data_IF_283177466205
#
_entry.id   IF_283177466205
#
_cell.length_a   1.000
_cell.length_b   1.000
_cell.length_c   1.000
_cell.angle_alpha   90.00
_cell.angle_beta   90.00
_cell.angle_gamma   90.00
#
_symmetry.space_group_name_H-M   'P 1'
#
loop_
_entity.id
_entity.type
_entity.pdbx_description
1 polymer ?
#
# COMPACT_ATOMS: atom_id res chain seq x y z
N UNK A 1 7.09 -6.01 -10.89
CA UNK A 1 7.09 -6.42 -9.82
C UNK A 1 8.64 -5.32 -8.73
N UNK A 2 8.23 -5.22 -7.55
CA UNK A 2 9.26 -4.64 -6.42
C UNK A 2 9.81 -6.31 -5.99
N UNK A 3 11.24 -6.32 -6.37
CA UNK A 3 11.73 -7.62 -5.86
C UNK A 3 12.89 -7.31 -4.89
N UNK A 4 12.84 -7.06 -3.63
CA UNK A 4 14.42 -6.59 -2.90
C UNK A 4 15.08 -7.95 -1.95
N UNK A 5 16.36 -7.66 -2.04
CA UNK A 5 17.03 -8.55 -0.65
C UNK A 5 17.79 -8.12 -0.58
N UNK A 6 18.01 -8.15 1.01
CA UNK A 6 19.50 -7.85 1.71
C UNK A 6 19.02 -8.90 2.68
N UNK A 7 20.94 -9.69 3.14
CA UNK A 7 20.68 -11.06 3.95
C UNK A 7 20.75 -10.84 5.54
N UNK A 8 20.54 -9.45 6.04
CA UNK A 8 20.84 -8.90 7.44
C UNK A 8 19.46 -7.95 7.69
N UNK A 9 18.46 -8.41 7.14
CA UNK A 9 16.96 -7.75 7.01
C UNK A 9 16.30 -8.78 7.72
N UNK A 10 15.72 -8.77 9.43
CA UNK A 10 15.06 -9.27 10.06
C UNK A 10 13.82 -9.89 9.58
N UNK A 11 13.54 -11.09 9.72
CA UNK A 11 12.58 -11.94 8.70
C UNK A 11 11.05 -11.47 9.46
N UNK A 12 10.58 -11.36 10.48
CA UNK A 12 9.28 -10.29 11.38
C UNK A 12 9.29 -8.86 10.90
N UNK A 13 10.08 -8.30 10.24
CA UNK A 13 9.69 -7.09 9.43
C UNK A 13 9.82 -6.93 8.02
N UNK A 14 9.79 -8.14 7.48
CA UNK A 14 10.09 -7.96 5.86
C UNK A 14 8.61 -7.51 5.10
N UNK A 15 7.72 -8.35 6.29
CA UNK A 15 6.46 -8.28 5.57
C UNK A 15 5.87 -6.39 5.72
N UNK A 16 6.18 -5.87 6.98
CA UNK A 16 6.28 -4.32 7.17
C UNK A 16 6.46 -3.84 5.89
N UNK A 17 7.77 -3.94 5.15
CA UNK A 17 8.70 -3.59 4.51
C UNK A 17 7.62 -3.50 3.14
N UNK A 18 7.29 -4.86 3.01
CA UNK A 18 6.61 -5.09 1.37
C UNK A 18 5.50 -3.91 1.43
N UNK A 19 4.84 -4.06 2.81
CA UNK A 19 3.15 -3.36 2.14
C UNK A 19 3.82 -1.84 2.26
N UNK A 20 4.85 -0.64 3.03
CA UNK A 20 5.28 0.32 2.65
C UNK A 20 5.99 0.45 1.14
N UNK A 21 6.81 -0.46 0.70
CA UNK A 21 7.25 -0.31 -0.82
C UNK A 21 6.13 -0.29 -1.63
N UNK A 22 4.65 -0.82 -1.55
CA UNK A 22 3.63 -0.75 -2.04
C UNK A 22 2.84 0.58 -2.13
N UNK A 23 2.95 1.12 -0.69
CA UNK A 23 2.48 2.63 -0.55
C UNK A 23 3.05 3.58 -1.59
N UNK A 24 4.29 3.29 -2.07
CA UNK A 24 5.50 4.19 -2.29
C UNK A 24 5.32 4.12 -4.12
N UNK A 25 5.30 2.73 -3.97
CA UNK A 25 5.64 2.22 -5.88
C UNK A 25 4.61 1.19 -6.56
N UNK A 26 3.22 1.31 -5.90
CA UNK A 26 2.19 0.66 -6.19
C UNK A 26 2.37 -0.56 -6.94
N UNK A 27 3.47 -1.54 -6.49
CA UNK A 27 3.61 -2.93 -7.57
C UNK A 27 3.58 -3.90 -6.74
N UNK A 28 3.14 -5.15 -7.21
CA UNK A 28 3.16 -6.69 -6.14
C UNK A 28 4.70 -6.87 -5.88
N UNK A 29 5.01 -6.82 -4.51
CA UNK A 29 6.48 -6.52 -4.16
C UNK A 29 6.59 -7.98 -2.96
N UNK A 30 7.37 -8.41 -3.51
CA UNK A 30 8.28 -9.39 -2.69
C UNK A 30 9.38 -8.77 -2.15
N UNK A 31 10.04 -9.15 -0.41
CA UNK A 31 10.93 -8.70 0.13
C UNK A 31 11.37 -9.78 1.18
N UNK A 32 13.25 -9.99 0.65
CA UNK A 32 13.57 -11.59 0.88
C UNK A 32 14.49 -11.13 1.74
N UNK A 33 14.84 -12.34 2.49
CA UNK A 33 16.13 -12.05 3.63
C UNK A 33 16.85 -13.40 3.80
N UNK A 34 17.64 -13.33 4.91
CA UNK A 34 18.39 -15.04 4.59
C UNK A 34 17.57 -15.74 5.87
N UNK A 35 17.18 -17.01 5.52
CA UNK A 35 16.51 -17.75 6.77
C UNK A 35 17.00 -18.97 6.89
N UNK A 36 18.73 -19.20 6.92
CA UNK A 36 19.25 -20.12 7.03
C UNK A 36 20.50 -20.45 5.99
N UNK A 37 21.34 -21.23 6.30
CA UNK A 37 22.04 -21.38 5.18
C UNK A 37 21.65 -21.86 3.82
N UNK A 38 22.09 -21.02 2.54
CA UNK A 38 21.36 -21.48 1.67
C UNK A 38 19.99 -20.97 1.35
N UNK A 39 19.26 -20.56 2.18
CA UNK A 39 17.43 -20.19 2.21
C UNK A 39 17.16 -19.01 2.15
N UNK A 40 16.46 -18.36 1.41
CA UNK A 40 15.99 -17.17 1.53
C UNK A 40 14.70 -17.75 1.88
N UNK A 41 13.93 -16.90 3.00
CA UNK A 41 12.45 -16.25 2.97
C UNK A 41 12.09 -14.83 2.32
N UNK A 42 11.13 -15.20 2.03
CA UNK A 42 10.38 -13.51 1.38
C UNK A 42 8.45 -13.21 2.09
N UNK A 43 8.73 -12.50 2.08
CA UNK A 43 7.00 -11.97 2.41
C UNK A 43 6.46 -11.11 1.37
N UNK A 44 5.66 -11.42 0.33
CA UNK A 44 5.16 -10.93 -0.50
C UNK A 44 3.91 -10.11 -0.09
N UNK A 45 4.03 -9.26 -1.18
CA UNK A 45 2.14 -8.07 -0.91
C UNK A 45 1.77 -8.27 -2.28
N UNK A 46 0.52 -7.42 -2.40
CA UNK A 46 0.04 -7.23 -3.54
C UNK A 46 -0.63 -5.75 -3.49
N UNK A 47 -1.02 -5.50 -4.56
CA UNK A 47 -2.17 -3.97 -5.37
C UNK A 47 -3.38 -5.20 -5.03
N UNK A 48 -3.91 -3.70 -5.37
CA UNK A 48 -5.92 -3.72 -5.25
C UNK A 48 -5.82 -4.95 -6.77
N UNK A 49 -6.58 -6.17 -6.38
CA UNK A 49 -7.13 -6.54 -7.42
C UNK A 49 -6.22 -7.58 -7.86
N UNK A 50 -4.56 -7.67 -7.93
CA UNK A 50 -3.96 -8.72 -7.96
C UNK A 50 -3.76 -9.45 -7.44
N UNK A 51 -4.03 -10.72 -7.99
CA UNK A 51 -3.49 -12.22 -7.28
C UNK A 51 -1.99 -12.61 -7.13
N UNK A 52 -1.67 -12.49 -6.01
CA UNK A 52 0.29 -12.45 -5.69
C UNK A 52 0.80 -13.80 -5.15
N UNK A 53 -0.90 -14.32 -5.13
CA UNK A 53 -0.76 -15.86 -4.72
C UNK A 53 -0.89 -16.83 -5.60
N UNK A 54 -1.10 -16.64 -6.71
CA UNK A 54 -1.38 -17.34 -8.24
C UNK A 54 0.20 -17.03 -8.90
N UNK A 55 0.69 -15.76 -8.83
CA UNK A 55 1.65 -14.88 -9.23
C UNK A 55 2.89 -15.95 -9.23
N UNK A 56 2.92 -16.14 -7.59
CA UNK A 56 3.70 -17.44 -6.78
C UNK A 56 3.81 -18.73 -7.63
N UNK A 57 2.26 -19.29 -7.40
CA UNK A 57 2.21 -20.23 -7.55
C UNK A 57 2.27 -20.61 -9.37
N UNK A 58 2.22 -19.69 -9.88
CA UNK A 58 3.45 -19.94 -11.58
C UNK A 58 4.37 -20.22 -11.58
N UNK A 59 5.23 -19.80 -10.68
CA UNK A 59 6.66 -19.73 -9.92
C UNK A 59 7.49 -20.90 -9.47
N UNK A 60 6.32 -22.07 -8.99
CA UNK A 60 6.58 -23.22 -8.39
C UNK A 60 7.95 -23.94 -8.25
N UNK A 61 8.16 -24.10 -9.85
CA UNK A 61 9.44 -24.87 -10.14
C UNK A 61 11.12 -24.44 -9.30
N UNK A 62 10.81 -22.43 -8.74
CA UNK A 62 11.72 -22.33 -8.27
C UNK A 62 11.66 -22.11 -6.25
N UNK A 63 10.36 -22.86 -5.95
CA UNK A 63 10.21 -22.92 -4.80
C UNK A 63 10.07 -23.74 -4.13
N UNK A 64 10.73 -23.87 -2.59
CA UNK A 64 10.71 -24.96 -2.09
C UNK A 64 9.46 -25.36 -1.14
N UNK A 65 9.14 -23.77 -0.64
CA UNK A 65 7.37 -23.75 0.07
C UNK A 65 6.64 -22.23 0.00
N UNK A 66 5.65 -22.37 -0.44
CA UNK A 66 4.99 -21.12 0.04
C UNK A 66 3.55 -20.98 0.62
N UNK A 67 2.97 -20.01 0.85
CA UNK A 67 1.73 -20.13 1.23
C UNK A 67 1.16 -18.77 1.88
N UNK A 68 -0.43 -18.63 1.79
CA UNK A 68 -0.79 -17.39 1.74
C UNK A 68 -2.57 -17.29 1.55
N UNK A 69 -2.48 -15.81 0.87
CA UNK A 69 -3.38 -15.61 -0.03
C UNK A 69 -3.63 -14.64 -0.81
N UNK A 70 -4.60 -14.21 -1.98
CA UNK A 70 -4.29 -13.34 -2.66
C UNK A 70 -3.55 -11.94 -2.85
N UNK A 71 -3.28 -11.58 -1.27
CA UNK A 71 -2.96 -9.86 -1.14
C UNK A 71 -1.57 -10.32 -0.03
N UNK A 72 -1.40 -11.06 -0.01
CA UNK A 72 0.29 -11.66 1.03
C UNK A 72 -0.06 -13.03 0.95
N UNK A 73 1.55 -13.19 0.57
CA UNK A 73 2.25 -14.55 0.72
C UNK A 73 3.97 -14.72 1.19
N UNK A 74 3.89 -15.87 1.99
CA UNK A 74 5.09 -15.93 2.56
C UNK A 74 5.52 -17.10 1.43
N UNK A 75 7.35 -17.11 1.31
CA UNK A 75 7.87 -17.41 0.19
C UNK A 75 8.85 -18.31 0.58
N UNK A 76 9.56 -19.41 0.62
CA UNK A 76 10.68 -20.18 1.02
C UNK A 76 11.51 -20.57 -0.38
N UNK A 77 12.65 -20.03 -1.01
CA UNK A 77 13.29 -21.05 -1.77
C UNK A 77 14.87 -20.70 -1.47
N UNK A 78 15.56 -21.38 -2.29
CA UNK A 78 16.96 -21.69 -2.25
C UNK A 78 17.80 -20.63 -2.63
N UNK A 79 18.97 -20.05 -2.46
CA UNK A 79 19.59 -18.77 -2.35
C UNK A 79 20.27 -18.88 -3.86
N UNK A 80 20.50 -19.83 -4.20
CA UNK A 80 20.98 -20.24 -5.90
C UNK A 80 20.03 -20.24 -6.57
N UNK A 81 18.61 -20.39 -6.69
CA UNK A 81 17.16 -20.03 -6.71
C UNK A 81 17.05 -18.37 -7.08
N UNK A 82 17.43 -17.65 -6.50
CA UNK A 82 16.96 -16.24 -6.44
C UNK A 82 16.64 -15.33 -7.67
N UNK A 83 17.66 -15.24 -8.57
CA UNK A 83 17.67 -14.85 -9.62
C UNK A 83 16.90 -15.37 -10.75
N UNK A 84 16.74 -16.41 -11.00
CA UNK A 84 15.81 -17.55 -12.00
C UNK A 84 14.50 -17.11 -11.23
N UNK A 85 13.87 -17.22 -9.72
CA UNK A 85 12.71 -16.73 -9.63
C UNK A 85 12.33 -15.74 -9.78
N UNK A 86 13.15 -14.47 -9.15
CA UNK A 86 13.06 -13.16 -9.88
C UNK A 86 12.58 -12.96 -11.30
N UNK A 87 13.27 -12.90 -11.91
CA UNK A 87 13.17 -13.52 -13.90
C UNK A 87 11.81 -13.93 -14.18
N UNK A 88 11.39 -15.14 -13.67
CA UNK A 88 10.36 -15.90 -13.60
C UNK A 88 8.99 -15.21 -13.19
N UNK A 89 8.84 -14.43 -11.89
CA UNK A 89 8.01 -13.62 -11.24
C UNK A 89 7.57 -12.16 -11.73
N UNK A 90 9.15 -11.50 -12.08
CA UNK A 90 8.56 -10.29 -13.16
C UNK A 90 8.21 -10.72 -14.29
N UNK A 91 8.31 -11.57 -15.19
CA UNK A 91 7.77 -12.29 -16.71
C UNK A 91 6.13 -12.73 -16.06
N UNK A 92 6.08 -13.29 -15.23
CA UNK A 92 4.19 -13.68 -14.71
C UNK A 92 3.72 -12.58 -14.58
N UNK A 93 4.19 -11.57 -13.28
CA UNK A 93 3.64 -10.52 -13.66
C UNK A 93 3.27 -9.66 -14.66
N UNK A 94 4.21 -8.84 -15.52
CA UNK A 94 3.92 -8.42 -16.39
C UNK A 94 3.32 -8.71 -17.72
N UNK A 95 3.01 -10.24 -17.26
CA UNK A 95 1.92 -10.82 -18.57
C UNK A 95 0.69 -10.84 -17.54
N UNK A 96 0.37 -10.83 -16.65
CA UNK A 96 -1.18 -10.92 -16.12
C UNK A 96 -1.40 -9.08 -15.11
N UNK A 97 -0.65 -8.55 -14.51
CA UNK A 97 -0.86 -7.20 -14.18
C UNK A 97 -1.74 -5.99 -15.18
N UNK A 98 -3.20 -5.86 -14.88
CA UNK A 98 -3.94 -5.05 -16.00
C UNK A 98 -3.38 -3.68 -15.62
N UNK A 99 -3.70 -2.78 -16.61
CA UNK A 99 -3.17 -1.00 -16.39
C UNK A 99 -3.65 -0.62 -14.90
N UNK A 100 -5.14 -1.10 -15.21
CA UNK A 100 -5.91 -0.46 -13.65
C UNK A 100 -5.44 -0.80 -12.46
N UNK A 101 -4.74 -2.48 -12.30
CA UNK A 101 -4.20 -2.56 -10.81
C UNK A 101 -2.46 -1.96 -10.92
N UNK A 102 -1.87 -0.96 -12.12
CA UNK A 102 -0.56 -0.34 -11.93
C UNK A 102 -1.43 1.15 -11.68
N UNK A 103 -2.36 1.78 -11.40
CA UNK A 103 -2.86 3.11 -10.72
C UNK A 103 -3.35 2.98 -9.73
N UNK A 104 -2.86 3.49 -8.73
CA UNK A 104 -3.68 3.72 -7.23
C UNK A 104 -4.70 4.52 -7.16
N UNK A 105 -5.98 3.69 -6.69
CA UNK A 105 -7.29 4.27 -6.94
C UNK A 105 -7.62 4.91 -5.64
N UNK A 106 -8.40 6.09 -5.08
CA UNK A 106 -8.77 6.18 -3.73
C UNK A 106 -10.20 6.36 -4.11
N UNK A 107 -10.91 5.10 -3.04
CA UNK A 107 -12.50 5.03 -3.03
C UNK A 107 -13.07 5.82 -2.13
N UNK A 108 -14.05 6.94 -3.09
CA UNK A 108 -13.91 8.23 -2.35
C UNK A 108 -16.35 7.84 -2.04
N UNK A 109 -16.25 8.07 -1.04
CA UNK A 109 -17.52 7.87 -0.32
C UNK A 109 -18.51 8.55 -1.18
N UNK A 110 -18.25 9.53 -0.50
CA UNK A 110 -19.28 11.02 -0.84
C UNK A 110 -18.47 12.47 -1.64
N UNK A 111 -18.91 13.15 -2.23
CA UNK A 111 -18.55 14.56 -2.45
C UNK A 111 -19.09 15.35 -1.40
N UNK A 112 -17.87 15.82 -0.39
CA UNK A 112 -18.40 16.97 0.59
C UNK A 112 -18.09 18.24 0.44
N UNK A 113 -18.70 18.94 0.31
CA UNK A 113 -18.44 21.08 0.32
C UNK A 113 -18.07 21.52 1.79
N UNK A 114 -16.88 22.21 1.51
CA UNK A 114 -16.62 22.82 3.20
C UNK A 114 -18.32 23.18 3.76
N UNK A 115 -18.99 23.85 3.36
CA UNK A 115 -20.26 23.98 4.09
C UNK A 115 -20.81 23.11 4.96
N UNK A 116 -21.08 21.71 4.33
CA UNK A 116 -21.44 21.14 5.01
C UNK A 116 -20.69 20.17 6.38
N UNK A 117 -19.50 20.20 6.27
CA UNK A 117 -17.84 20.12 7.34
C UNK A 117 -18.48 20.71 9.13
N UNK A 118 -19.41 20.36 9.63
CA UNK A 118 -20.07 20.84 10.58
C UNK A 118 -19.99 20.06 12.12
N UNK A 119 -20.02 20.84 13.07
CA UNK A 119 -20.11 19.74 14.29
C UNK A 119 -21.29 19.34 14.61
N UNK A 120 -22.49 19.36 13.48
CA UNK A 120 -23.45 17.65 13.36
C UNK A 120 -22.85 16.92 12.60
N UNK A 121 -21.91 16.90 11.56
CA UNK A 121 -21.67 16.19 11.05
C UNK A 121 -20.30 15.07 11.47
N UNK A 122 -19.67 15.73 12.25
CA UNK A 122 -18.55 14.70 13.20
C UNK A 122 -19.21 14.49 14.40
N UNK A 123 -20.22 14.85 14.96
CA UNK A 123 -20.91 13.85 15.78
C UNK A 123 -21.86 12.94 15.28
N UNK A 124 -22.57 12.67 14.51
CA UNK A 124 -22.91 11.70 13.10
C UNK A 124 -21.47 10.92 12.91
N UNK A 125 -20.92 10.90 12.25
CA UNK A 125 -19.05 10.00 12.00
C UNK A 125 -18.56 9.26 13.47
N UNK A 126 -18.37 9.86 14.40
CA UNK A 126 -18.27 9.46 15.64
C UNK A 126 -19.15 8.30 15.90
N UNK A 127 -20.73 8.73 15.78
CA UNK A 127 -21.31 7.41 15.95
C UNK A 127 -21.44 6.14 15.54
N UNK A 128 -20.66 6.27 14.52
CA UNK A 128 -20.26 5.03 13.42
C UNK A 128 -19.22 4.15 13.74
N UNK A 129 -18.55 5.10 14.54
CA UNK A 129 -17.50 3.83 15.20
C UNK A 129 -17.48 2.75 16.17
N UNK A 130 -16.84 1.89 16.36
CA UNK A 130 -15.63 1.57 16.03
C UNK A 130 -15.42 1.71 14.58
N UNK A 131 -14.46 2.14 13.90
CA UNK A 131 -14.07 1.87 12.08
C UNK A 131 -13.87 0.97 11.78
N UNK A 132 -13.11 -0.28 11.26
CA UNK A 132 -12.73 -1.24 10.78
C UNK A 132 -12.57 -2.13 9.29
N UNK A 133 -12.23 -3.19 9.38
CA UNK A 133 -12.37 -4.24 7.63
C UNK A 133 -13.77 -3.89 7.13
N UNK A 134 -14.80 -3.96 7.74
CA UNK A 134 -16.55 -4.38 7.33
C UNK A 134 -17.61 -2.75 7.73
N UNK A 135 -16.33 -1.94 8.38
CA UNK A 135 -16.94 -0.83 8.85
C UNK A 135 -16.02 0.31 8.33
N UNK A 136 -15.31 0.70 7.37
CA UNK A 136 -14.53 1.60 6.60
C UNK A 136 -14.75 3.43 7.44
N UNK A 137 -13.99 3.92 7.87
CA UNK A 137 -13.86 5.38 8.16
C UNK A 137 -14.21 5.91 6.49
N UNK A 138 -15.43 6.67 6.68
CA UNK A 138 -15.48 7.53 5.12
C UNK A 138 -14.87 8.51 4.64
N UNK A 139 -14.63 8.17 3.45
CA UNK A 139 -13.42 9.43 2.65
C UNK A 139 -14.55 10.40 2.12
N UNK A 140 -13.96 11.08 2.24
CA UNK A 140 -14.79 12.29 1.61
C UNK A 140 -14.04 13.35 0.99
N UNK A 141 -14.50 13.34 -0.46
CA UNK A 141 -13.74 14.37 -2.00
C UNK A 141 -14.03 15.79 -1.80
N UNK A 142 -13.68 17.09 -2.25
CA UNK A 142 -14.31 17.93 -2.14
C UNK A 142 -13.72 18.81 -3.26
N UNK A 143 -14.19 19.37 -4.45
CA UNK A 143 -13.97 20.18 -5.09
C UNK A 143 -13.41 21.45 -5.67
N UNK A 144 -12.81 22.36 -5.96
CA UNK A 144 -12.37 24.02 -6.04
C UNK A 144 -11.85 23.98 -5.16
N UNK A 145 -11.61 23.45 -4.37
CA UNK A 145 -10.27 23.95 -3.04
C UNK A 145 -9.05 24.78 -3.39
N UNK A 146 -9.02 25.60 -3.21
CA UNK A 146 -7.79 26.65 -3.27
C UNK A 146 -7.05 26.93 -2.04
N UNK A 147 -5.79 27.41 -1.64
CA UNK A 147 -4.79 27.70 -0.63
C UNK A 147 -5.26 29.13 -0.08
N UNK A 148 -6.16 29.74 0.61
CA UNK A 148 -6.01 31.01 1.13
C UNK A 148 -4.74 32.18 1.37
N UNK A 149 -3.48 31.29 0.59
CA UNK A 149 -2.43 31.28 0.78
C UNK A 149 -1.48 31.58 2.22
N UNK A 150 -1.96 30.72 2.90
CA UNK A 150 -1.87 30.89 4.58
C UNK A 150 -1.07 29.62 4.83
N UNK A 151 0.18 29.13 3.68
CA UNK A 151 0.24 27.48 3.90
C UNK A 151 2.02 28.01 4.70
N UNK A 152 2.56 27.00 5.42
CA UNK A 152 3.37 27.37 6.60
C UNK A 152 3.94 26.13 6.59
N UNK A 153 5.36 25.85 6.28
CA UNK A 153 5.64 24.71 7.68
C UNK A 153 6.35 25.31 9.07
N UNK A 154 6.29 24.24 9.81
CA UNK A 154 5.50 24.46 11.69
C UNK A 154 6.47 22.96 12.03
N UNK A 155 6.71 22.97 12.96
CA UNK A 155 7.98 22.29 13.85
C UNK A 155 8.93 22.53 14.25
N UNK A 156 9.76 21.96 15.12
CA UNK A 156 11.01 22.24 15.12
C UNK A 156 11.35 22.17 14.20
N UNK A 157 11.74 20.85 13.23
CA UNK A 157 12.38 20.54 12.11
C UNK A 157 11.40 21.09 10.88
N UNK A 158 10.52 21.55 10.58
CA UNK A 158 9.79 22.31 9.63
C UNK A 158 9.21 21.13 8.61
N UNK A 159 9.06 19.92 9.74
CA UNK A 159 8.66 18.61 8.78
C UNK A 159 7.30 18.98 8.49
N UNK A 160 6.16 19.85 9.22
CA UNK A 160 4.80 19.46 9.38
C UNK A 160 4.26 21.21 8.39
N UNK A 161 3.19 20.64 7.05
CA UNK A 161 2.87 22.10 6.55
C UNK A 161 1.65 21.79 7.38
N UNK A 162 1.65 23.41 7.73
CA UNK A 162 0.00 23.66 8.09
C UNK A 162 -0.50 24.85 7.08
N UNK A 163 -1.76 24.41 6.70
CA UNK A 163 -2.50 24.86 5.27
C UNK A 163 -3.73 25.47 5.75
N UNK A 164 -4.14 26.65 5.04
CA UNK A 164 -6.01 26.46 5.29
C UNK A 164 -6.04 27.00 4.03
N UNK A 165 -7.45 26.12 3.73
CA UNK A 165 -8.27 25.70 2.38
C UNK A 165 -9.36 26.24 2.43
N UNK A 166 -10.03 27.09 1.42
CA UNK A 166 -11.08 27.90 0.88
C UNK A 166 -12.03 27.35 -0.26
N UNK A 167 -12.90 27.06 -0.57
CA UNK A 167 -14.30 26.39 -1.00
C UNK A 167 -15.22 27.35 -1.72
N UNK A 168 -14.98 28.26 -2.83
CA UNK A 168 -16.09 29.40 -2.99
C UNK A 168 -15.83 30.59 -1.60
N UNK A 169 -16.78 30.80 -1.32
CA UNK A 169 -17.13 31.69 -0.29
C UNK A 169 -17.12 31.06 1.05
N UNK A 170 -17.06 29.95 1.17
CA UNK A 170 -16.77 29.44 2.31
C UNK A 170 -15.64 29.58 3.23
N UNK A 171 -16.20 29.55 4.56
CA UNK A 171 -14.65 30.24 5.51
C UNK A 171 -13.77 29.17 5.43
N UNK A 172 -12.81 29.28 5.96
CA UNK A 172 -10.90 28.51 5.83
C UNK A 172 -11.36 27.39 6.64
N UNK A 173 -10.99 26.49 5.93
CA UNK A 173 -10.85 25.11 6.98
C UNK A 173 -9.16 24.80 7.06
#
# INVERSE_FOLDING_TARGET
ANIVYASHWHKGVIGIVASRLIETYYRPTLVFTKSGEGILAASARSVLGFDVYEAIDACRANIIQFGGHKYAAGVTIKEEKYEAFKVAFEAQVAQTITAAQKEQSLDVDVALPFAFITPKLLRILKQMEPFGPENRSPVFYTEGVVDSGYAKLVGHDKSHLKARFVQGSSSPI
#
